data_IF_963446023185
#
_entry.id   IF_963446023185
#
_cell.length_a   1.000
_cell.length_b   1.000
_cell.length_c   1.000
_cell.angle_alpha   90.00
_cell.angle_beta   90.00
_cell.angle_gamma   90.00
#
_symmetry.space_group_name_H-M   'P 1'
#
loop_
_entity.id
_entity.type
_entity.pdbx_description
1 polymer ?
#
# COMPACT_ATOMS: atom_id res chain seq x y z
N UNK A 1 18.47 26.80 -1.00
CA UNK A 1 17.41 25.74 -0.47
C UNK A 1 16.68 25.71 -1.68
N UNK A 2 16.17 23.67 -1.81
CA UNK A 2 16.00 24.18 -2.71
C UNK A 2 14.25 22.87 -2.29
N UNK A 3 13.13 23.59 -3.17
CA UNK A 3 12.02 23.51 -3.26
C UNK A 3 11.22 22.34 -2.68
N UNK A 4 10.83 22.44 -1.58
CA UNK A 4 10.38 21.03 -1.00
C UNK A 4 9.25 20.16 -1.42
N UNK A 5 8.77 20.98 -2.09
CA UNK A 5 6.98 21.04 -2.60
C UNK A 5 7.50 21.34 -4.61
N UNK A 6 8.25 20.14 -5.20
CA UNK A 6 8.26 20.32 -6.81
C UNK A 6 7.41 18.73 -7.21
N UNK A 7 7.59 18.81 -8.40
CA UNK A 7 6.92 17.78 -9.38
C UNK A 7 8.40 17.23 -10.21
N UNK A 8 8.62 16.02 -9.67
CA UNK A 8 9.27 15.13 -10.12
C UNK A 8 9.03 14.50 -11.30
N UNK A 9 9.83 14.87 -12.60
CA UNK A 9 9.51 14.44 -13.97
C UNK A 9 10.23 13.25 -14.54
N UNK A 10 11.05 13.00 -13.57
CA UNK A 10 12.55 12.17 -14.43
C UNK A 10 12.09 10.74 -13.79
N UNK A 11 12.64 9.17 -14.19
CA UNK A 11 12.94 8.52 -13.24
C UNK A 11 14.36 8.29 -12.54
N UNK A 12 14.18 7.72 -11.46
CA UNK A 12 15.25 7.67 -10.37
C UNK A 12 14.78 6.86 -8.95
N UNK A 13 16.05 6.56 -8.52
CA UNK A 13 16.30 5.64 -7.24
C UNK A 13 15.39 6.89 -6.08
N UNK A 14 14.64 6.01 -4.92
CA UNK A 14 14.43 7.09 -4.19
C UNK A 14 14.93 7.76 -3.14
N UNK A 15 16.05 6.80 -2.87
CA UNK A 15 16.78 6.59 -1.55
C UNK A 15 18.50 6.75 -2.57
N UNK A 16 19.66 8.05 -2.16
CA UNK A 16 20.69 8.02 -2.42
C UNK A 16 21.43 7.22 -1.76
N UNK A 17 22.64 6.76 -2.20
CA UNK A 17 24.17 5.58 -1.35
C UNK A 17 23.94 5.54 -0.14
N UNK A 18 23.83 6.85 0.36
CA UNK A 18 23.19 7.06 2.13
C UNK A 18 22.23 6.67 2.85
N UNK A 19 21.44 6.38 1.83
CA UNK A 19 20.11 6.26 2.83
C UNK A 19 18.85 7.61 2.77
N UNK A 20 19.45 8.40 1.85
CA UNK A 20 18.52 9.62 2.16
C UNK A 20 17.47 9.85 1.17
N UNK A 21 16.34 10.53 1.12
CA UNK A 21 16.16 10.69 -0.21
C UNK A 21 16.75 11.83 -1.12
N UNK A 22 17.14 10.78 -2.26
CA UNK A 22 17.83 11.71 -3.51
C UNK A 22 17.01 12.89 -3.66
N UNK A 23 15.67 13.21 -4.11
CA UNK A 23 15.14 14.28 -4.68
C UNK A 23 13.96 13.84 -3.64
N UNK A 24 13.56 15.43 -2.91
CA UNK A 24 12.43 15.10 -2.15
C UNK A 24 11.20 15.97 -3.29
N UNK A 25 9.86 15.59 -3.24
CA UNK A 25 8.86 16.13 -4.18
C UNK A 25 7.74 14.99 -3.99
N UNK A 26 7.28 15.36 -5.52
CA UNK A 26 5.96 14.55 -5.46
C UNK A 26 5.87 14.50 -6.79
N UNK A 27 5.03 13.24 -7.82
CA UNK A 27 4.85 12.41 -8.76
C UNK A 27 3.66 12.58 -8.97
N UNK A 28 3.05 12.34 -10.23
CA UNK A 28 1.97 11.93 -11.54
C UNK A 28 1.95 10.24 -11.50
N UNK A 29 3.10 10.15 -11.84
CA UNK A 29 3.67 8.44 -12.47
C UNK A 29 4.58 7.58 -10.97
N UNK A 30 4.77 6.58 -11.55
CA UNK A 30 5.74 5.84 -10.68
C UNK A 30 7.29 6.19 -10.85
N UNK A 31 7.73 7.45 -10.67
CA UNK A 31 9.40 7.56 -11.16
C UNK A 31 10.45 7.46 -10.14
N UNK A 32 9.54 7.74 -8.60
CA UNK A 32 10.79 7.71 -7.71
C UNK A 32 10.70 5.63 -7.80
N UNK A 33 11.70 4.98 -7.39
CA UNK A 33 11.52 3.20 -7.15
C UNK A 33 12.27 3.42 -5.79
N UNK A 34 11.05 2.91 -5.72
CA UNK A 34 11.89 2.07 -3.63
C UNK A 34 12.46 0.70 -4.16
N UNK A 35 13.10 0.68 -2.84
CA UNK A 35 14.29 -0.30 -3.40
C UNK A 35 14.45 -0.76 -1.49
N UNK A 36 14.10 -1.37 -0.72
CA UNK A 36 14.01 -1.71 0.62
C UNK A 36 15.43 -2.26 1.01
N UNK A 37 15.89 -3.03 -0.34
CA UNK A 37 17.68 -2.99 0.19
C UNK A 37 18.42 -1.68 0.49
N UNK A 38 18.35 -0.64 -0.06
CA UNK A 38 18.44 0.50 -0.22
C UNK A 38 18.42 1.28 1.28
N UNK A 39 17.15 1.20 2.00
CA UNK A 39 17.63 1.23 3.54
C UNK A 39 18.70 0.74 4.52
N UNK A 40 19.55 2.31 5.27
CA UNK A 40 20.20 2.01 5.79
C UNK A 40 19.78 1.86 7.56
N UNK A 41 18.17 2.04 7.69
CA UNK A 41 17.91 1.93 9.28
C UNK A 41 17.75 0.20 9.48
N UNK A 42 17.81 0.09 10.92
CA UNK A 42 17.56 -1.56 11.26
C UNK A 42 16.15 -1.94 11.09
N UNK A 43 16.01 -2.90 10.93
CA UNK A 43 14.62 -3.79 10.22
C UNK A 43 13.48 -3.67 11.30
N UNK A 44 13.68 -3.31 12.44
CA UNK A 44 12.63 -2.61 13.10
C UNK A 44 11.99 -1.44 13.60
N UNK A 45 12.91 -0.63 12.69
CA UNK A 45 12.50 1.04 12.35
C UNK A 45 11.67 1.08 10.97
N UNK A 46 11.60 -0.15 10.49
CA UNK A 46 11.21 0.06 8.94
C UNK A 46 9.24 -0.29 9.23
N UNK A 47 8.55 0.52 8.93
CA UNK A 47 7.53 0.53 8.36
C UNK A 47 6.72 0.22 7.24
N UNK A 48 6.00 -0.80 6.63
CA UNK A 48 5.69 -1.02 5.47
C UNK A 48 4.23 -1.18 5.59
N UNK A 49 3.13 -1.01 4.57
CA UNK A 49 2.24 -1.42 4.76
C UNK A 49 1.24 -0.77 3.49
N UNK A 50 0.39 -1.91 3.13
CA UNK A 50 -0.14 -1.73 2.04
C UNK A 50 -1.79 -1.78 2.68
N UNK A 51 -2.19 -0.70 1.63
CA UNK A 51 -4.04 -0.54 1.90
C UNK A 51 -4.57 -0.51 0.76
N UNK A 52 -5.76 -1.65 0.63
CA UNK A 52 -6.51 -2.29 -0.60
C UNK A 52 -7.76 -1.35 -0.06
N UNK A 53 -8.49 -1.10 -0.55
CA UNK A 53 -10.18 -0.47 -1.03
C UNK A 53 -11.10 -0.86 -1.99
N UNK A 54 -11.86 -1.74 -1.38
CA UNK A 54 -12.78 -1.94 -2.54
C UNK A 54 -14.39 -1.23 -2.47
N UNK A 55 -14.41 -0.69 -2.96
CA UNK A 55 -15.60 0.23 -2.92
C UNK A 55 -16.95 -0.02 -3.74
N UNK A 56 -17.84 -0.44 -3.34
CA UNK A 56 -19.36 -0.37 -3.86
C UNK A 56 -20.18 0.44 -3.95
N UNK A 57 -21.72 0.30 -4.20
CA UNK A 57 -22.54 1.51 -4.38
C UNK A 57 -22.90 1.82 -2.82
N UNK A 58 -23.09 1.07 -1.72
CA UNK A 58 -24.27 0.76 -0.65
C UNK A 58 -22.85 0.28 0.62
N UNK A 59 -21.53 0.10 0.38
CA UNK A 59 -20.47 -0.77 0.95
C UNK A 59 -19.24 -0.94 0.65
N UNK A 60 -18.58 -1.06 1.27
CA UNK A 60 -16.83 -0.97 0.98
C UNK A 60 -16.21 -2.37 1.81
N UNK A 61 -15.07 -2.15 1.62
CA UNK A 61 -14.13 -3.17 2.14
C UNK A 61 -13.29 -3.00 1.78
N UNK A 62 -12.25 -2.82 3.07
CA UNK A 62 -11.14 -2.28 3.06
C UNK A 62 -10.03 -3.49 3.53
N UNK A 63 -8.76 -3.75 3.19
CA UNK A 63 -8.08 -4.46 3.62
C UNK A 63 -6.53 -3.85 3.86
N UNK A 64 -6.08 -4.05 5.05
CA UNK A 64 -4.54 -3.82 5.27
C UNK A 64 -4.12 -4.91 5.89
N UNK A 65 -2.18 -5.00 4.90
CA UNK A 65 -1.30 -5.32 5.25
C UNK A 65 -0.26 -4.25 5.89
N UNK A 66 0.04 -4.86 7.12
CA UNK A 66 1.05 -3.97 7.93
C UNK A 66 2.86 -5.23 8.31
N UNK A 67 3.84 -4.84 7.85
CA UNK A 67 4.61 -4.67 9.19
C UNK A 67 5.30 -3.34 9.48
N UNK A 68 4.78 -3.29 10.94
CA UNK A 68 5.50 -2.19 11.76
C UNK A 68 6.54 -2.52 12.65
N UNK A 69 7.50 -3.09 11.98
CA UNK A 69 8.66 -3.91 12.16
C UNK A 69 8.52 -5.07 13.46
N UNK A 70 8.38 -5.06 14.56
CA UNK A 70 8.55 -5.79 15.90
C UNK A 70 6.76 -6.36 16.13
N UNK A 71 5.55 -5.44 15.15
CA UNK A 71 4.24 -6.08 15.34
C UNK A 71 4.24 -6.18 13.54
N UNK A 72 3.11 -7.09 12.74
CA UNK A 72 2.46 -6.83 11.74
C UNK A 72 1.21 -6.75 12.03
N UNK A 73 0.34 -6.04 11.62
CA UNK A 73 -1.43 -5.96 11.62
C UNK A 73 -2.03 -6.29 9.97
N UNK A 74 -2.09 -6.86 10.05
CA UNK A 74 -3.30 -7.35 9.28
C UNK A 74 -4.88 -7.28 9.40
N UNK A 75 -5.44 -6.85 8.61
CA UNK A 75 -7.05 -6.60 8.74
C UNK A 75 -8.09 -6.46 7.53
N UNK A 76 -8.98 -7.00 7.94
CA UNK A 76 -10.29 -6.62 7.11
C UNK A 76 -11.12 -6.17 7.67
N UNK A 77 -11.81 -4.71 7.17
CA UNK A 77 -12.80 -4.08 7.49
C UNK A 77 -14.14 -4.48 6.37
N UNK A 78 -15.45 -4.48 7.03
CA UNK A 78 -16.37 -4.47 6.31
C UNK A 78 -16.94 -2.87 6.75
N UNK A 79 -17.59 -2.77 5.95
CA UNK A 79 -18.15 -0.64 5.87
C UNK A 79 -19.46 -1.01 4.84
N UNK A 80 -20.77 -0.82 5.49
CA UNK A 80 -21.64 -0.40 5.09
C UNK A 80 -22.51 0.67 5.35
N UNK A 81 -22.54 1.15 4.30
CA UNK A 81 -23.31 3.07 3.92
C UNK A 81 -24.56 2.80 3.76
N UNK A 82 -25.27 1.85 3.61
CA UNK A 82 -26.65 1.61 3.24
C UNK A 82 -27.58 1.77 4.41
N UNK A 83 -28.83 2.62 4.71
CA UNK A 83 -29.59 2.83 5.59
C UNK A 83 -29.30 3.21 7.33
N UNK A 84 -28.66 2.54 7.81
CA UNK A 84 -27.61 3.11 9.26
C UNK A 84 -26.35 2.43 9.24
N UNK A 85 -25.54 2.87 8.74
CA UNK A 85 -23.65 3.08 8.29
C UNK A 85 -23.12 1.81 9.49
N UNK A 86 -22.40 1.01 9.57
CA UNK A 86 -21.82 0.00 10.16
C UNK A 86 -20.21 -0.48 9.83
N UNK A 87 -19.38 -0.73 10.73
CA UNK A 87 -18.26 -1.29 10.15
C UNK A 87 -17.83 -2.73 11.21
N UNK A 88 -17.25 -3.48 10.74
CA UNK A 88 -16.56 -4.84 11.17
C UNK A 88 -15.43 -4.68 10.99
N UNK A 89 -14.53 -5.00 11.82
CA UNK A 89 -12.94 -5.22 11.83
C UNK A 89 -12.41 -6.33 12.09
N UNK A 90 -11.82 -7.05 11.31
CA UNK A 90 -10.98 -8.51 11.84
C UNK A 90 -9.45 -8.00 11.61
N UNK A 91 -8.66 -8.27 12.88
CA UNK A 91 -7.77 -8.18 12.83
C UNK A 91 -6.83 -8.94 13.54
N UNK A 92 -5.80 -9.25 12.55
CA UNK A 92 -4.67 -10.42 13.17
C UNK A 92 -3.47 -9.62 13.15
N UNK A 93 -2.52 -10.24 14.35
CA UNK A 93 -1.32 -9.09 14.85
C UNK A 93 -0.30 -10.52 14.79
N UNK A 94 0.84 -9.95 13.81
CA UNK A 94 2.15 -11.03 13.85
C UNK A 94 3.18 -10.22 14.87
N UNK A 95 3.38 -11.63 15.32
CA UNK A 95 5.21 -10.96 15.88
C UNK A 95 5.86 -11.09 15.36
N UNK A 96 7.02 -9.73 15.58
CA UNK A 96 8.28 -10.17 14.66
C UNK A 96 8.45 -10.30 13.36
N UNK A 97 7.12 -9.53 12.49
CA UNK A 97 7.67 -9.77 10.98
C UNK A 97 8.51 -9.15 10.81
N UNK A 98 8.98 -8.04 10.65
CA UNK A 98 10.51 -7.70 10.45
C UNK A 98 11.27 -7.97 9.06
N UNK A 99 10.21 -7.68 8.16
CA UNK A 99 10.28 -7.67 6.83
C UNK A 99 10.04 -8.58 6.11
N UNK A 100 9.65 -10.04 7.02
CA UNK A 100 9.39 -11.54 6.44
C UNK A 100 8.23 -11.85 5.59
N UNK A 101 7.32 -10.33 6.01
CA UNK A 101 5.81 -10.03 5.21
C UNK A 101 6.54 -9.79 3.26
N UNK A 102 7.62 -9.64 2.75
CA UNK A 102 8.09 -9.56 1.77
C UNK A 102 7.37 -8.88 0.58
N UNK A 103 6.42 -7.47 1.39
CA UNK A 103 5.47 -6.48 0.60
C UNK A 103 6.33 -6.12 -0.62
N UNK A 104 5.71 -6.02 -1.81
CA UNK A 104 6.24 -5.90 -2.87
C UNK A 104 6.48 -4.56 -2.46
N UNK A 105 7.61 -3.92 -3.86
CA UNK A 105 8.16 -2.63 -3.69
C UNK A 105 7.48 -1.70 -4.21
N UNK A 106 6.40 -2.49 -5.00
CA UNK A 106 5.42 -1.45 -5.93
C UNK A 106 4.21 -1.87 -6.44
N UNK A 107 3.38 -1.20 -6.14
CA UNK A 107 1.97 -1.34 -5.85
C UNK A 107 1.26 -1.74 -7.18
N UNK A 108 2.00 -1.46 -8.29
CA UNK A 108 1.75 -1.88 -9.80
C UNK A 108 2.19 -3.67 -10.38
N UNK A 109 2.91 -3.90 -9.15
CA UNK A 109 3.33 -5.40 -9.71
C UNK A 109 3.28 -6.23 -8.12
N UNK A 110 3.14 -7.30 -8.53
CA UNK A 110 3.31 -8.61 -7.65
C UNK A 110 1.98 -9.05 -6.87
N UNK A 111 1.74 -10.40 -6.57
CA UNK A 111 0.89 -10.76 -6.17
C UNK A 111 0.93 -10.54 -4.04
N UNK A 112 0.11 -10.27 -3.26
CA UNK A 112 0.27 -10.39 -2.44
C UNK A 112 -0.88 -11.31 -1.81
N UNK A 113 0.06 -12.35 -1.10
CA UNK A 113 -1.00 -13.16 -0.62
C UNK A 113 -0.14 -13.93 0.92
N UNK A 114 -1.32 -13.68 1.98
CA UNK A 114 -1.03 -14.07 3.25
C UNK A 114 -1.85 -14.81 4.01
N UNK A 115 -1.75 -15.85 4.27
CA UNK A 115 -2.42 -16.82 4.65
C UNK A 115 -1.73 -17.49 5.84
N UNK A 116 -3.24 -17.11 7.29
CA UNK A 116 -2.97 -17.56 8.41
C UNK A 116 -4.52 -18.28 8.36
N UNK A 117 -4.46 -19.21 9.76
CA UNK A 117 -5.53 -19.89 9.96
C UNK A 117 -6.92 -18.67 10.05
N UNK A 118 -6.92 -18.05 10.60
CA UNK A 118 -8.44 -17.06 10.99
C UNK A 118 -8.28 -15.70 9.23
N UNK A 119 -7.63 -15.68 9.03
CA UNK A 119 -7.45 -14.53 7.82
C UNK A 119 -6.50 -15.38 6.71
N UNK A 120 -7.36 -15.17 4.96
CA UNK A 120 -6.40 -15.56 4.35
C UNK A 120 -6.86 -14.09 3.10
N UNK A 121 -5.66 -13.29 2.71
CA UNK A 121 -5.95 -12.53 1.68
C UNK A 121 -5.01 -12.73 0.41
N UNK A 122 -5.52 -12.81 -0.49
CA UNK A 122 -5.17 -12.83 -1.77
C UNK A 122 -5.22 -11.72 -3.20
N UNK A 123 -4.47 -10.68 -3.02
CA UNK A 123 -4.12 -9.74 -4.12
C UNK A 123 -3.65 -10.38 -5.30
N UNK A 124 -4.33 -10.66 -6.74
CA UNK A 124 -3.68 -10.55 -7.97
C UNK A 124 -3.80 -9.42 -8.84
N UNK A 125 -2.81 -9.24 -9.06
CA UNK A 125 -2.74 -7.73 -10.71
C UNK A 125 -3.60 -8.29 -11.83
N UNK A 126 -4.43 -8.14 -12.24
CA UNK A 126 -4.58 -8.55 -13.41
C UNK A 126 -3.66 -7.88 -14.64
N UNK A 127 -3.19 -8.89 -15.46
CA UNK A 127 -1.82 -8.69 -16.11
C UNK A 127 -2.43 -8.34 -17.32
N UNK A 128 -3.86 -7.69 -17.78
CA UNK A 128 -4.14 -7.14 -19.18
C UNK A 128 -4.41 -5.84 -19.17
N UNK A 129 -2.79 -5.35 -20.19
CA UNK A 129 -2.89 -3.71 -20.03
C UNK A 129 -3.77 -2.87 -21.32
N UNK A 130 -4.61 -4.14 -21.95
CA UNK A 130 -5.29 -3.54 -22.89
C UNK A 130 -6.36 -2.65 -22.74
N UNK A 131 -6.67 -2.95 -21.23
CA UNK A 131 -7.89 -2.57 -20.45
C UNK A 131 -8.05 -1.61 -19.03
N UNK A 132 -6.38 -1.57 -19.01
CA UNK A 132 -6.28 -0.07 -18.07
C UNK A 132 -5.94 0.90 -18.90
N UNK A 133 -7.78 1.52 -18.82
CA UNK A 133 -7.80 3.18 -19.22
C UNK A 133 -6.93 3.45 -18.58
N UNK A 134 -6.82 4.96 -19.45
CA UNK A 134 -5.69 6.43 -19.05
C UNK A 134 -6.61 6.82 -17.15
N UNK A 135 -7.25 6.03 -16.65
CA UNK A 135 -8.34 6.80 -15.42
C UNK A 135 -7.45 5.96 -14.26
N UNK A 136 -6.70 5.42 -14.07
CA UNK A 136 -5.97 4.88 -13.10
C UNK A 136 -4.98 6.19 -13.12
N UNK A 137 -5.35 6.97 -11.73
CA UNK A 137 -4.54 8.03 -11.31
C UNK A 137 -3.54 7.58 -9.97
N UNK A 138 -1.89 7.66 -10.24
CA UNK A 138 -0.93 6.86 -9.59
C UNK A 138 -0.14 8.69 -8.89
N UNK A 139 -0.27 8.62 -7.63
CA UNK A 139 -0.04 9.84 -6.82
C UNK A 139 1.06 8.99 -5.90
N UNK A 140 2.27 10.11 -6.01
CA UNK A 140 3.67 9.87 -5.07
C UNK A 140 3.51 11.30 -3.92
N UNK A 141 3.85 10.88 -2.60
CA UNK A 141 4.48 11.88 -1.65
C UNK A 141 5.30 11.33 -0.94
N UNK A 142 6.52 12.40 -0.45
CA UNK A 142 7.45 12.36 0.23
C UNK A 142 8.27 13.21 1.06
N UNK A 143 7.92 12.71 2.17
CA UNK A 143 8.54 13.46 3.16
C UNK A 143 9.99 13.20 3.78
N UNK A 144 10.79 14.13 3.89
CA UNK A 144 12.19 13.09 4.63
C UNK A 144 13.05 14.80 5.06
N UNK A 145 13.35 14.79 6.55
CA UNK A 145 14.01 16.02 7.14
C UNK A 145 15.21 15.73 7.95
N UNK A 146 15.54 14.34 8.39
CA UNK A 146 16.40 14.11 9.10
C UNK A 146 17.37 12.72 8.43
N UNK A 147 18.42 13.28 8.48
CA UNK A 147 19.06 11.67 7.84
C UNK A 147 18.71 10.55 8.04
N UNK A 148 18.27 9.92 7.46
CA UNK A 148 17.98 8.00 7.49
C UNK A 148 16.67 8.11 7.94
N UNK A 149 15.63 9.02 7.79
CA UNK A 149 14.15 8.81 7.63
C UNK A 149 13.34 9.42 6.94
N UNK A 150 12.95 8.73 6.34
CA UNK A 150 11.86 9.02 5.51
C UNK A 150 10.50 8.96 5.65
N UNK A 151 8.97 9.18 4.90
CA UNK A 151 7.74 8.64 4.72
C UNK A 151 7.53 8.68 3.40
N UNK A 152 6.90 7.78 2.54
CA UNK A 152 6.97 7.55 1.11
C UNK A 152 5.78 6.85 0.83
N UNK A 153 4.85 7.56 0.02
CA UNK A 153 3.58 6.84 -0.26
C UNK A 153 3.08 7.15 -1.89
N UNK A 154 3.13 5.99 -2.34
CA UNK A 154 2.69 5.38 -3.29
C UNK A 154 1.46 5.35 -3.62
N UNK A 155 0.23 5.87 -4.11
CA UNK A 155 -1.58 5.89 -3.81
C UNK A 155 -1.63 5.49 -5.55
N UNK A 156 -2.46 3.98 -5.78
CA UNK A 156 -2.83 3.94 -7.55
C UNK A 156 -4.29 4.39 -6.86
N UNK A 157 -4.90 5.19 -7.38
CA UNK A 157 -6.77 5.10 -7.61
C UNK A 157 -6.79 4.66 -8.87
N UNK A 158 -8.94 3.68 -8.54
CA UNK A 158 -9.46 3.25 -9.63
C UNK A 158 -8.51 2.48 -10.76
N UNK A 159 -8.01 1.25 -10.09
CA UNK A 159 -7.25 -0.12 -11.11
C UNK A 159 -9.06 -0.85 -10.45
N UNK A 160 -9.28 -1.58 -11.86
CA UNK A 160 -10.39 -2.35 -12.12
C UNK A 160 -9.56 -3.77 -10.89
N UNK A 161 -10.73 -4.25 -10.15
CA UNK A 161 -10.40 -5.26 -9.48
C UNK A 161 -11.71 -5.86 -9.00
N UNK A 162 -11.27 -7.17 -9.34
CA UNK A 162 -12.69 -7.90 -9.02
C UNK A 162 -11.87 -8.87 -8.04
N UNK A 163 -13.42 -9.43 -7.03
CA UNK A 163 -12.63 -9.84 -5.64
C UNK A 163 -14.29 -10.44 -5.06
N UNK A 164 -14.47 -11.59 -4.06
CA UNK A 164 -15.31 -11.99 -3.25
C UNK A 164 -14.54 -11.68 -1.77
N UNK A 165 -15.12 -11.10 -0.85
CA UNK A 165 -14.93 -11.43 0.37
C UNK A 165 -16.00 -12.25 1.10
N UNK A 166 -15.70 -13.26 1.71
CA UNK A 166 -16.56 -14.36 2.68
C UNK A 166 -16.17 -13.89 4.47
N UNK A 167 -17.62 -13.56 4.58
CA UNK A 167 -17.65 -13.61 6.30
C UNK A 167 -18.96 -13.75 7.05
N UNK A 168 -18.72 -15.20 7.62
CA UNK A 168 -19.99 -15.74 7.92
C UNK A 168 -20.85 -16.46 6.75
N UNK A 169 -21.93 -15.52 6.71
CA UNK A 169 -22.93 -15.75 5.60
C UNK A 169 -22.99 -14.50 5.00
N UNK A 170 -22.05 -14.29 4.64
CA UNK A 170 -22.03 -11.92 3.81
C UNK A 170 -21.12 -12.94 2.65
N UNK A 171 -21.50 -13.06 1.51
CA UNK A 171 -20.46 -12.95 0.31
C UNK A 171 -20.23 -11.80 -0.55
N UNK A 172 -19.61 -10.68 -0.39
CA UNK A 172 -18.68 -9.33 -1.03
C UNK A 172 -18.68 -9.70 -2.46
N UNK A 173 -19.08 -9.04 -3.45
CA UNK A 173 -18.72 -9.24 -4.70
C UNK A 173 -18.66 -7.47 -5.54
N UNK A 174 -17.45 -7.02 -5.51
CA UNK A 174 -17.44 -5.47 -5.83
C UNK A 174 -16.51 -4.93 -6.98
N UNK A 175 -16.66 -4.19 -7.50
CA UNK A 175 -15.46 -3.95 -8.93
C UNK A 175 -14.92 -2.40 -8.71
N UNK A 176 -13.50 -2.22 -8.31
CA UNK A 176 -12.81 -1.05 -8.50
C UNK A 176 -12.37 -1.79 -6.87
N UNK A 177 -10.25 -0.77 -6.99
CA UNK A 177 -9.99 -0.97 -5.78
C UNK A 177 -8.92 0.41 -5.90
N UNK A 178 -8.37 0.35 -4.87
CA UNK A 178 -8.04 1.96 -4.24
C UNK A 178 -6.37 0.92 -3.75
N UNK A 179 -5.61 0.87 -4.34
CA UNK A 179 -3.95 0.19 -2.97
C UNK A 179 -3.19 1.25 -3.68
N UNK A 180 -3.10 1.60 -1.93
CA UNK A 180 -1.71 2.37 -1.25
C UNK A 180 -0.69 1.75 -0.46
N UNK A 181 0.41 2.19 -1.15
CA UNK A 181 1.96 1.38 -0.44
C UNK A 181 2.54 2.71 0.32
N UNK A 182 2.51 2.06 1.40
CA UNK A 182 3.07 3.36 2.18
C UNK A 182 4.61 2.52 2.71
N UNK A 183 5.16 3.25 3.09
CA UNK A 183 6.76 3.18 3.76
C UNK A 183 6.92 4.11 4.60
N UNK A 184 7.54 4.12 5.98
CA UNK A 184 7.47 5.11 6.75
C UNK A 184 8.84 4.50 7.60
N UNK A 185 9.84 5.44 7.86
CA UNK A 185 10.94 4.98 8.68
C UNK A 185 11.57 6.49 9.58
N UNK A 186 11.52 5.37 10.80
CA UNK A 186 11.90 6.36 11.81
C UNK A 186 12.98 6.71 12.45
#
# INVERSE_FOLDING_TARGET
MSARNHEVTAKQQLLDANGNIAEPGWSRSQLQQYSRAQIKAPKFLIKEWDYYLVVGDDCAVAFTLSDDGYVGLQSVSLLDFSGKPWEHTETVLDAFPMGKLQMPTNSSEGDIVYEKKNLRLKYVLEKNPENLSERSAVGKSIAGKKKGRFYYNQKINCMRAEGFAEYGCFMFCGEGAQPVLNVKIH
#
